data_IF_764880626817
#
_entry.id   IF_764880626817
#
_cell.length_a   1.000
_cell.length_b   1.000
_cell.length_c   1.000
_cell.angle_alpha   90.00
_cell.angle_beta   90.00
_cell.angle_gamma   90.00
#
_symmetry.space_group_name_H-M   'P 1'
#
loop_
_entity.id
_entity.type
_entity.pdbx_description
1 polymer ?
#
# COMPACT_ATOMS: atom_id res chain seq x y z
N UNK A 1 33.48 45.53 52.54
CA UNK A 1 33.18 44.28 52.80
C UNK A 1 31.41 43.99 52.80
N UNK A 2 31.43 42.54 52.42
CA UNK A 2 29.97 42.20 52.40
C UNK A 2 29.09 42.25 52.92
N UNK A 3 27.88 42.40 52.13
CA UNK A 3 26.41 41.49 53.01
C UNK A 3 26.04 40.94 51.22
N UNK A 4 24.59 39.88 52.26
CA UNK A 4 24.84 38.53 51.02
C UNK A 4 23.07 38.88 50.95
N UNK A 5 22.66 38.45 49.84
CA UNK A 5 20.63 37.87 49.17
C UNK A 5 20.26 38.73 49.01
N UNK A 6 19.84 38.48 47.87
CA UNK A 6 18.73 39.29 47.11
C UNK A 6 18.40 38.21 45.19
N UNK A 7 17.83 37.61 45.46
CA UNK A 7 17.06 37.01 44.15
C UNK A 7 16.71 37.73 43.62
N UNK A 8 16.83 38.23 42.38
CA UNK A 8 16.49 39.10 40.78
C UNK A 8 15.97 37.98 39.56
N UNK A 9 15.12 37.55 39.51
CA UNK A 9 14.37 36.96 38.03
C UNK A 9 15.16 36.69 36.96
N UNK A 10 15.23 35.94 36.36
CA UNK A 10 15.46 35.57 34.96
C UNK A 10 14.06 35.11 34.22
N UNK A 11 13.30 35.62 34.05
CA UNK A 11 12.11 34.75 33.44
C UNK A 11 12.62 34.77 31.91
N UNK A 12 13.30 34.17 31.28
CA UNK A 12 13.38 33.60 30.32
C UNK A 12 12.60 32.49 30.37
N UNK A 13 11.70 32.32 29.84
CA UNK A 13 9.93 31.47 29.32
C UNK A 13 10.80 30.43 28.45
N UNK A 14 11.54 29.89 29.08
CA UNK A 14 11.77 28.53 28.67
C UNK A 14 10.40 27.54 27.81
N UNK A 15 10.60 27.05 26.95
CA UNK A 15 9.20 26.56 26.10
C UNK A 15 8.73 25.30 26.84
N UNK A 16 7.92 25.25 27.32
CA UNK A 16 7.74 23.68 28.04
C UNK A 16 7.61 22.61 27.08
N UNK A 17 8.77 21.94 27.70
CA UNK A 17 9.59 20.29 27.00
C UNK A 17 8.09 19.83 26.64
N UNK A 18 8.01 19.17 25.20
CA UNK A 18 6.78 18.34 25.04
C UNK A 18 7.55 17.08 25.87
N UNK A 19 6.37 16.39 26.59
CA UNK A 19 6.45 15.43 26.83
C UNK A 19 6.92 14.46 25.91
N UNK A 20 7.70 13.45 27.06
CA UNK A 20 8.18 11.97 25.99
C UNK A 20 7.13 11.23 25.53
N UNK A 21 7.63 11.24 24.41
CA UNK A 21 6.99 9.78 23.21
C UNK A 21 5.47 9.01 23.58
N UNK A 22 4.71 9.57 23.23
CA UNK A 22 3.34 8.84 23.12
C UNK A 22 3.69 7.73 22.53
N UNK A 23 3.95 6.30 22.84
CA UNK A 23 4.21 5.26 21.43
C UNK A 23 3.62 4.98 20.55
N UNK A 24 4.79 5.07 20.06
CA UNK A 24 4.15 4.89 18.42
C UNK A 24 3.44 2.81 18.49
N UNK A 25 2.39 3.29 18.76
CA UNK A 25 1.63 1.79 18.35
C UNK A 25 1.93 1.39 17.08
N UNK A 26 2.59 0.32 16.76
CA UNK A 26 2.60 -0.32 15.64
C UNK A 26 1.01 -1.05 15.02
N UNK A 27 0.53 0.01 14.97
CA UNK A 27 -1.09 -0.12 14.85
C UNK A 27 -1.44 -0.49 13.14
N UNK A 28 -1.73 -1.81 12.86
CA UNK A 28 -2.32 -2.17 11.59
C UNK A 28 -3.44 -1.35 12.24
N UNK A 29 -4.10 -0.69 10.59
CA UNK A 29 -4.49 0.12 10.55
C UNK A 29 -6.08 -0.66 10.78
N UNK A 30 -7.01 0.03 11.49
CA UNK A 30 -8.16 -0.83 11.69
C UNK A 30 -9.04 -0.84 10.55
N UNK A 31 -9.25 -2.49 10.43
CA UNK A 31 -9.59 -3.31 9.25
C UNK A 31 -10.91 -1.97 8.59
N UNK A 32 -10.98 -1.16 8.16
CA UNK A 32 -11.71 -0.62 7.73
C UNK A 32 -12.50 -0.28 6.60
N UNK A 33 -13.74 -1.26 6.56
CA UNK A 33 -14.56 -2.10 5.11
C UNK A 33 -13.72 -1.67 3.75
N UNK A 34 -12.66 -2.55 3.47
CA UNK A 34 -11.72 -2.68 2.48
C UNK A 34 -12.77 -3.24 1.22
N UNK A 35 -13.04 -2.28 0.75
CA UNK A 35 -13.30 -3.12 -1.12
C UNK A 35 -13.12 -4.80 -1.11
N UNK A 36 -14.12 -5.40 -1.56
CA UNK A 36 -13.73 -6.44 -1.36
C UNK A 36 -12.84 -6.99 -2.03
N UNK A 37 -11.82 -7.67 -1.61
CA UNK A 37 -10.19 -8.55 -1.65
C UNK A 37 -10.64 -9.38 -2.67
N UNK A 38 -11.80 -10.43 -3.31
CA UNK A 38 -12.16 -11.61 -3.52
C UNK A 38 -13.03 -10.79 -4.89
N UNK A 39 -13.00 -11.54 -5.68
CA UNK A 39 -14.40 -11.88 -6.63
C UNK A 39 -14.53 -13.10 -7.08
N UNK A 40 -15.55 -13.55 -7.44
CA UNK A 40 -15.88 -15.11 -7.98
C UNK A 40 -16.76 -14.52 -8.99
N UNK A 41 -16.53 -15.95 -10.19
CA UNK A 41 -16.94 -15.95 -11.52
C UNK A 41 -18.80 -16.50 -11.64
N UNK A 42 -19.54 -15.28 -11.91
CA UNK A 42 -21.10 -16.02 -11.55
C UNK A 42 -20.83 -17.06 -13.41
N UNK A 43 -21.15 -17.78 -13.58
CA UNK A 43 -21.21 -18.60 -14.61
C UNK A 43 -22.82 -18.55 -15.25
N UNK A 44 -23.36 -18.88 -14.31
CA UNK A 44 -24.81 -19.01 -14.68
C UNK A 44 -25.58 -17.77 -15.19
N UNK A 45 -25.13 -16.69 -14.83
CA UNK A 45 -26.58 -15.77 -15.46
C UNK A 45 -25.39 -14.91 -15.89
N UNK A 46 -24.35 -13.66 -15.95
CA UNK A 46 -23.71 -13.42 -16.54
C UNK A 46 -22.21 -13.57 -17.38
N UNK A 47 -22.02 -14.87 -16.57
CA UNK A 47 -20.37 -14.97 -17.38
C UNK A 47 -19.47 -14.04 -16.55
N UNK A 48 -19.49 -13.32 -15.72
CA UNK A 48 -18.32 -12.15 -15.27
C UNK A 48 -18.11 -12.15 -13.95
N UNK A 49 -17.03 -12.33 -13.54
CA UNK A 49 -17.03 -12.02 -11.80
C UNK A 49 -17.66 -11.26 -11.35
N UNK A 50 -17.74 -10.90 -9.85
CA UNK A 50 -18.20 -10.05 -9.44
C UNK A 50 -17.52 -10.08 -8.04
N UNK A 51 -17.45 -8.96 -7.68
CA UNK A 51 -16.97 -8.91 -5.94
C UNK A 51 -17.48 -9.50 -4.94
N UNK A 52 -16.77 -10.44 -3.85
CA UNK A 52 -17.53 -10.58 -3.06
C UNK A 52 -16.72 -10.57 -1.75
N UNK A 53 -17.33 -10.45 -0.51
CA UNK A 53 -16.90 -10.46 0.82
C UNK A 53 -16.82 -11.84 1.33
N UNK A 54 -16.05 -12.08 2.08
CA UNK A 54 -16.30 -13.61 2.96
C UNK A 54 -16.94 -13.55 3.91
N UNK A 55 -17.03 -11.98 4.59
CA UNK A 55 -17.51 -11.76 6.00
C UNK A 55 -19.25 -12.15 5.98
N UNK A 56 -19.60 -11.27 4.91
CA UNK A 56 -21.10 -11.04 4.68
C UNK A 56 -21.71 -12.34 3.68
N UNK A 57 -20.65 -13.06 2.94
CA UNK A 57 -20.84 -13.80 2.28
C UNK A 57 -22.17 -13.13 0.85
N UNK A 58 -22.16 -12.18 0.91
CA UNK A 58 -22.69 -11.51 -0.28
C UNK A 58 -21.61 -11.01 -1.33
N UNK A 59 -21.96 -10.87 -2.54
CA UNK A 59 -21.83 -10.19 -3.78
C UNK A 59 -22.48 -8.79 -3.23
N UNK A 60 -21.41 -8.19 -2.40
CA UNK A 60 -21.79 -6.90 -1.58
C UNK A 60 -22.16 -5.76 -2.43
N UNK A 61 -22.18 -5.58 -3.35
CA UNK A 61 -22.19 -4.75 -4.36
C UNK A 61 -23.20 -4.92 -5.57
N UNK A 62 -24.14 -4.37 -5.12
CA UNK A 62 -25.81 -4.54 -6.11
C UNK A 62 -25.03 -4.04 -7.77
N UNK A 63 -24.78 -5.09 -8.27
CA UNK A 63 -24.28 -5.68 -9.64
C UNK A 63 -25.18 -4.71 -10.93
N UNK A 64 -24.82 -3.38 -11.16
CA UNK A 64 -25.84 -2.79 -12.08
C UNK A 64 -27.00 -3.76 -13.37
N UNK A 65 -26.51 -5.13 -13.76
CA UNK A 65 -27.71 -5.81 -14.34
C UNK A 65 -28.38 -6.34 -13.40
N UNK A 66 -29.70 -5.56 -13.93
CA UNK A 66 -31.11 -5.89 -13.49
C UNK A 66 -31.67 -7.72 -13.20
N UNK A 67 -31.68 -8.17 -11.85
CA UNK A 67 -31.75 -9.55 -11.26
C UNK A 67 -30.71 -10.08 -11.12
N UNK A 68 -29.20 -9.65 -11.34
CA UNK A 68 -28.10 -10.20 -11.33
C UNK A 68 -27.58 -10.52 -9.52
N UNK A 69 -28.21 -11.38 -8.93
CA UNK A 69 -28.11 -12.04 -7.74
C UNK A 69 -27.49 -13.22 -7.75
N UNK A 70 -26.20 -14.03 -8.07
CA UNK A 70 -26.19 -15.22 -7.80
C UNK A 70 -25.94 -15.59 -6.83
N UNK A 71 -26.68 -17.10 -6.27
CA UNK A 71 -26.36 -17.52 -5.11
C UNK A 71 -25.21 -17.86 -5.32
N UNK A 72 -24.41 -18.44 -3.41
CA UNK A 72 -22.98 -18.57 -3.55
C UNK A 72 -22.53 -19.97 -3.76
N UNK A 73 -23.84 -20.75 -4.22
CA UNK A 73 -23.37 -22.11 -5.00
C UNK A 73 -23.13 -21.92 -6.38
N UNK A 74 -23.70 -20.61 -7.18
CA UNK A 74 -23.51 -20.28 -8.36
C UNK A 74 -22.03 -19.61 -9.21
N UNK A 75 -21.63 -19.15 -7.95
CA UNK A 75 -20.64 -18.52 -7.77
C UNK A 75 -19.38 -19.89 -7.92
N UNK A 76 -18.35 -19.73 -9.05
CA UNK A 76 -16.68 -20.42 -8.57
C UNK A 76 -15.95 -20.22 -7.60
N UNK A 77 -14.67 -20.34 -7.92
CA UNK A 77 -13.86 -20.26 -6.70
C UNK A 77 -13.54 -18.92 -6.55
N UNK A 78 -13.75 -18.46 -5.29
CA UNK A 78 -12.97 -17.10 -4.78
C UNK A 78 -11.28 -17.10 -5.56
N UNK A 79 -11.44 -15.92 -6.18
CA UNK A 79 -10.05 -15.53 -7.09
C UNK A 79 -9.49 -14.49 -6.51
N UNK A 80 -8.41 -13.36 -6.67
CA UNK A 80 -8.29 -12.23 -5.92
C UNK A 80 -8.71 -11.44 -6.40
N UNK A 81 -9.71 -10.61 -6.60
CA UNK A 81 -10.44 -9.18 -7.45
C UNK A 81 -9.14 -8.85 -8.33
N UNK A 82 -8.17 -8.39 -7.96
CA UNK A 82 -7.01 -7.62 -8.46
C UNK A 82 -6.76 -8.54 -9.63
N UNK A 83 -6.56 -10.22 -9.75
CA UNK A 83 -6.28 -10.82 -10.65
C UNK A 83 -7.27 -10.76 -11.89
N UNK A 84 -8.66 -10.33 -12.22
CA UNK A 84 -9.42 -10.11 -12.62
C UNK A 84 -9.08 -9.48 -14.25
N UNK A 85 -9.35 -9.60 -15.39
CA UNK A 85 -9.26 -8.91 -16.38
C UNK A 85 -10.44 -7.70 -16.25
N UNK A 86 -10.23 -6.86 -16.48
CA UNK A 86 -10.84 -5.75 -16.90
C UNK A 86 -12.41 -5.72 -17.79
N UNK A 87 -12.41 -6.58 -18.83
CA UNK A 87 -13.15 -7.29 -19.37
C UNK A 87 -14.06 -8.46 -19.20
N UNK A 88 -13.68 -9.06 -17.99
CA UNK A 88 -14.24 -9.82 -16.99
C UNK A 88 -14.69 -9.78 -15.72
N UNK A 89 -14.78 -8.54 -15.23
CA UNK A 89 -15.92 -7.77 -14.01
C UNK A 89 -16.97 -7.52 -14.45
N UNK A 90 -17.76 -7.82 -13.80
CA UNK A 90 -19.16 -7.13 -13.16
C UNK A 90 -19.11 -5.38 -13.30
N UNK A 91 -19.87 -4.80 -14.27
CA UNK A 91 -19.47 -3.14 -13.94
C UNK A 91 -19.82 -2.80 -12.67
N UNK A 92 -18.72 -2.26 -11.99
CA UNK A 92 -19.09 -1.96 -10.51
C UNK A 92 -17.92 -0.83 -10.71
N UNK A 93 -18.22 0.31 -9.66
CA UNK A 93 -16.92 1.23 -10.01
C UNK A 93 -15.57 0.96 -8.33
N UNK A 94 -16.35 -0.21 -7.99
CA UNK A 94 -15.88 -0.80 -6.64
C UNK A 94 -14.43 -1.61 -7.10
N UNK A 95 -13.92 -2.21 -8.48
CA UNK A 95 -13.25 -2.95 -8.72
C UNK A 95 -11.92 -2.33 -8.27
N UNK A 96 -10.50 -2.55 -7.51
CA UNK A 96 -8.91 -2.59 -7.67
C UNK A 96 -8.94 -1.64 -8.80
N UNK A 97 -8.28 -0.80 -8.69
CA UNK A 97 -7.61 0.65 -9.58
C UNK A 97 -6.52 -0.41 -10.33
N UNK A 98 -6.36 -0.72 -11.31
CA UNK A 98 -4.82 -0.58 -11.48
C UNK A 98 -4.36 -2.08 -12.25
N UNK A 99 -4.35 -2.81 -12.91
CA UNK A 99 -3.01 -4.27 -13.38
C UNK A 99 -2.65 -3.76 -14.76
N UNK A 100 -0.78 -3.35 -14.44
CA UNK A 100 -0.62 -2.90 -15.49
C UNK A 100 -0.44 -3.80 -16.83
N UNK A 101 -0.77 -4.92 -16.20
CA UNK A 101 -0.90 -6.17 -17.11
C UNK A 101 -1.61 -7.14 -16.79
N UNK A 102 -2.45 -8.55 -17.39
CA UNK A 102 -2.07 -9.76 -16.86
C UNK A 102 -0.69 -10.75 -16.74
N UNK A 103 -0.97 -11.08 -15.46
CA UNK A 103 0.01 -12.44 -15.49
C UNK A 103 0.03 -13.46 -16.50
N UNK A 104 1.04 -13.14 -17.38
CA UNK A 104 1.74 -14.62 -18.22
C UNK A 104 2.74 -15.18 -18.07
N UNK A 105 2.29 -16.40 -17.57
CA UNK A 105 3.73 -17.23 -16.92
C UNK A 105 4.56 -17.10 -15.86
N UNK A 106 5.29 -17.52 -15.20
CA UNK A 106 6.26 -17.64 -13.99
C UNK A 106 7.06 -16.34 -14.52
N UNK A 107 7.64 -15.13 -13.22
CA UNK A 107 7.85 -13.96 -14.05
C UNK A 107 9.47 -14.68 -13.98
N UNK A 108 10.44 -14.21 -14.42
CA UNK A 108 11.90 -14.13 -14.43
C UNK A 108 12.24 -13.65 -13.45
N UNK A 109 12.86 -14.14 -12.75
CA UNK A 109 13.33 -14.02 -10.81
C UNK A 109 14.41 -12.71 -11.05
N UNK A 110 14.51 -12.18 -11.98
CA UNK A 110 15.67 -11.19 -12.17
C UNK A 110 15.06 -10.54 -13.59
N UNK A 111 14.81 -9.22 -13.84
CA UNK A 111 14.62 -8.33 -15.38
C UNK A 111 16.01 -8.38 -15.88
N UNK A 112 16.36 -8.55 -17.01
CA UNK A 112 17.53 -8.69 -17.83
C UNK A 112 17.72 -7.37 -18.64
N UNK A 113 16.91 -6.60 -18.80
CA UNK A 113 16.85 -4.97 -19.12
C UNK A 113 17.13 -4.26 -18.22
N UNK A 114 17.66 -3.13 -19.05
CA UNK A 114 18.12 -1.79 -17.83
C UNK A 114 16.91 -1.37 -17.48
N UNK A 115 15.83 -0.93 -18.02
CA UNK A 115 14.52 -0.53 -18.23
C UNK A 115 13.34 -1.63 -17.54
N UNK A 116 13.08 -1.60 -16.46
CA UNK A 116 12.25 -2.64 -15.92
C UNK A 116 10.63 -2.09 -15.70
N UNK A 117 9.88 -3.06 -16.60
CA UNK A 117 8.31 -2.52 -16.72
C UNK A 117 7.80 -2.46 -15.76
N UNK A 118 7.17 -1.49 -15.69
CA UNK A 118 6.23 -1.33 -14.65
C UNK A 118 4.88 -2.79 -14.04
N UNK A 119 4.55 -3.40 -15.27
CA UNK A 119 4.27 -4.70 -14.86
C UNK A 119 4.68 -5.18 -14.05
N UNK A 120 6.69 -5.70 -14.51
CA UNK A 120 7.04 -6.74 -13.99
C UNK A 120 7.24 -6.37 -12.17
N UNK A 121 7.55 -4.81 -11.90
CA UNK A 121 7.78 -4.72 -10.76
C UNK A 121 6.06 -4.81 -10.02
N UNK A 122 5.65 -4.19 -10.68
CA UNK A 122 4.40 -4.65 -9.77
C UNK A 122 3.84 -6.02 -9.23
N UNK A 123 4.38 -7.46 -10.42
CA UNK A 123 3.60 -8.44 -10.25
C UNK A 123 5.25 -9.18 -9.38
N UNK A 124 5.95 -8.72 -9.28
CA UNK A 124 7.54 -9.27 -8.21
C UNK A 124 7.04 -9.02 -7.17
N UNK A 125 6.80 -7.57 -6.59
CA UNK A 125 6.57 -6.95 -5.53
C UNK A 125 5.15 -8.32 -4.88
N UNK A 126 4.27 -7.95 -5.89
CA UNK A 126 2.56 -9.07 -5.58
C UNK A 126 3.20 -10.14 -4.78
N UNK A 127 4.59 -11.25 -5.78
CA UNK A 127 4.42 -11.86 -5.05
C UNK A 127 5.51 -12.12 -3.85
N UNK A 128 6.09 -10.90 -3.53
CA UNK A 128 7.10 -11.09 -2.61
C UNK A 128 6.03 -10.10 -1.22
N UNK A 129 5.09 -10.01 -1.03
CA UNK A 129 4.26 -9.38 -0.16
C UNK A 129 2.78 -10.33 -0.30
N UNK A 130 2.75 -12.24 -0.40
CA UNK A 130 1.60 -12.81 -0.96
C UNK A 130 0.22 -11.73 -1.32
N UNK A 131 0.25 -10.84 -2.09
CA UNK A 131 -0.59 -10.07 -2.44
C UNK A 131 -1.00 -9.14 -1.39
N UNK A 132 -0.50 -8.65 -0.87
CA UNK A 132 -0.90 -7.77 0.24
C UNK A 132 -0.27 -6.31 0.38
N UNK A 133 -0.45 -5.42 0.91
CA UNK A 133 -0.29 -4.04 1.09
C UNK A 133 1.15 -4.23 1.99
N UNK A 134 2.25 -3.68 1.73
CA UNK A 134 3.46 -4.11 2.77
C UNK A 134 3.13 -3.49 4.27
N UNK A 135 2.09 -2.91 4.74
CA UNK A 135 1.98 -2.22 6.05
C UNK A 135 0.75 -2.67 6.61
N UNK A 136 -0.32 -3.30 6.34
CA UNK A 136 -1.90 -4.03 6.35
C UNK A 136 -2.09 -4.97 5.50
N UNK A 137 -3.07 -5.71 5.82
CA UNK A 137 -3.39 -6.74 5.21
C UNK A 137 -4.58 -6.76 4.00
N UNK A 138 -4.82 -5.68 3.53
CA UNK A 138 -5.59 -4.92 2.19
C UNK A 138 -4.81 -5.26 1.12
N UNK A 139 -5.59 -5.08 -0.40
CA UNK A 139 -5.29 -5.26 -1.50
C UNK A 139 -4.55 -4.28 -1.67
N UNK A 140 -3.24 -3.97 -2.66
CA UNK A 140 -2.77 -3.37 -2.68
C UNK A 140 -3.10 -2.34 -4.17
N UNK A 141 -2.65 -1.00 -4.22
CA UNK A 141 -2.98 -0.13 -5.05
C UNK A 141 -1.75 0.46 -6.00
N UNK A 142 -0.73 0.77 -5.01
CA UNK A 142 -0.16 1.44 -5.77
C UNK A 142 1.56 0.79 -5.53
N UNK A 143 2.41 1.09 -6.44
CA UNK A 143 3.83 0.73 -6.17
C UNK A 143 4.12 1.87 -5.54
N UNK A 144 5.15 1.98 -4.38
CA UNK A 144 5.18 3.10 -3.20
C UNK A 144 6.97 3.01 -3.70
N UNK A 145 7.19 4.32 -3.56
CA UNK A 145 8.92 4.85 -3.46
C UNK A 145 9.11 5.77 -2.52
N UNK A 146 10.47 5.87 -2.12
CA UNK A 146 10.74 7.35 -1.37
C UNK A 146 10.92 8.35 -2.84
N UNK A 147 10.17 9.42 -2.14
CA UNK A 147 10.36 10.54 -3.22
C UNK A 147 11.72 11.57 -3.25
N UNK A 148 12.78 11.21 -2.15
CA UNK A 148 14.04 11.58 -1.93
C UNK A 148 14.95 11.08 -2.69
N UNK A 149 15.53 9.82 -3.60
CA UNK A 149 16.04 8.85 -3.78
C UNK A 149 15.40 8.07 -5.11
N UNK A 150 14.42 8.46 -4.83
CA UNK A 150 13.59 7.37 -5.98
C UNK A 150 13.34 5.88 -5.75
N UNK A 151 14.45 5.30 -4.53
CA UNK A 151 14.18 3.63 -4.11
C UNK A 151 12.53 3.14 -3.94
N UNK A 152 12.30 2.50 -4.83
CA UNK A 152 11.12 1.72 -4.57
C UNK A 152 10.99 0.86 -3.27
N UNK A 153 9.96 0.76 -2.59
CA UNK A 153 9.85 0.39 -1.11
C UNK A 153 8.79 -1.02 -0.93
N UNK A 154 8.15 -0.55 -1.93
CA UNK A 154 6.49 -2.31 -2.05
C UNK A 154 5.68 -1.51 -2.75
N UNK A 155 4.42 -2.74 -2.55
CA UNK A 155 2.98 -2.03 -2.72
C UNK A 155 2.34 -1.49 -1.98
N UNK A 156 1.61 -0.83 -1.77
CA UNK A 156 0.71 -0.35 -0.86
C UNK A 156 -1.20 0.26 -1.04
N UNK A 157 -2.24 -0.44 -0.45
CA UNK A 157 -3.28 0.15 -0.81
C UNK A 157 -3.32 1.61 -0.78
N UNK A 158 -4.22 2.29 -1.37
CA UNK A 158 -4.70 3.38 -1.56
C UNK A 158 -4.66 4.59 0.07
N UNK A 159 -5.18 4.16 0.68
CA UNK A 159 -5.10 4.22 2.39
C UNK A 159 -3.84 4.32 3.02
N UNK A 160 -2.87 3.28 2.91
CA UNK A 160 -1.73 3.24 3.15
C UNK A 160 -0.66 3.84 2.50
N UNK A 161 -0.59 4.21 1.45
CA UNK A 161 0.29 5.17 0.57
C UNK A 161 -0.56 6.74 0.92
N UNK A 162 -1.95 7.55 1.01
CA UNK A 162 -1.94 8.35 1.54
C UNK A 162 -1.23 8.49 2.73
N UNK A 163 -1.73 8.32 3.85
CA UNK A 163 -1.01 7.99 4.99
C UNK A 163 0.72 8.22 4.84
N UNK A 164 1.25 7.36 4.25
CA UNK A 164 2.28 7.46 4.27
C UNK A 164 2.95 8.85 3.75
N UNK A 165 2.32 8.87 2.86
CA UNK A 165 2.86 10.51 1.99
C UNK A 165 2.55 11.59 2.86
N UNK A 166 1.56 11.71 3.88
CA UNK A 166 1.22 12.54 4.84
C UNK A 166 1.79 12.80 5.89
N UNK A 167 2.42 11.18 6.53
CA UNK A 167 3.30 11.55 7.31
C UNK A 167 4.99 11.72 7.33
N UNK A 168 4.96 11.15 6.20
CA UNK A 168 6.65 11.73 5.31
C UNK A 168 6.59 13.44 5.09
N UNK A 169 5.44 14.30 4.83
CA UNK A 169 5.38 15.48 5.06
C UNK A 169 5.43 16.40 6.96
N UNK A 170 4.80 15.46 7.56
CA UNK A 170 4.01 15.66 9.11
C UNK A 170 5.76 15.78 9.44
N UNK A 171 6.85 14.51 9.34
CA UNK A 171 8.00 14.34 9.74
C UNK A 171 9.26 15.77 9.33
N UNK A 172 8.84 16.55 8.18
CA UNK A 172 9.51 17.60 7.73
C UNK A 172 8.89 18.62 7.68
N UNK A 173 7.32 19.10 8.49
CA UNK A 173 6.88 20.01 9.47
C UNK A 173 7.04 19.82 10.94
N UNK A 174 7.60 19.11 11.63
CA UNK A 174 7.36 18.60 12.83
C UNK A 174 6.07 18.64 12.94
N UNK A 175 5.31 18.15 12.13
CA UNK A 175 3.58 17.84 12.78
C UNK A 175 3.85 16.07 12.72
N UNK A 176 3.52 15.39 14.38
CA UNK A 176 3.57 14.15 14.53
C UNK A 176 2.13 13.80 14.32
N UNK A 177 1.36 12.32 13.73
CA UNK A 177 0.01 11.98 13.69
C UNK A 177 0.50 10.83 13.71
N UNK A 178 -0.39 9.96 14.00
CA UNK A 178 -0.25 8.56 15.32
C UNK A 178 -0.02 7.18 13.76
N UNK A 179 0.47 7.37 12.91
CA UNK A 179 0.52 6.13 12.10
C UNK A 179 2.07 6.38 11.88
N UNK A 180 2.60 4.78 12.41
CA UNK A 180 4.29 4.85 12.30
C UNK A 180 4.50 4.44 11.01
N UNK A 181 5.49 4.77 9.97
CA UNK A 181 6.03 3.88 8.62
C UNK A 181 7.86 3.44 8.94
N UNK A 182 7.62 3.47 10.30
CA UNK A 182 9.54 3.29 10.43
C UNK A 182 9.50 1.84 10.17
N UNK A 183 9.04 1.25 10.50
CA UNK A 183 9.31 -0.63 10.02
C UNK A 183 9.68 -0.62 8.37
N UNK A 184 8.44 -0.03 7.89
CA UNK A 184 8.48 -0.27 6.94
C UNK A 184 9.46 0.49 5.87
N UNK A 185 10.10 1.60 6.12
CA UNK A 185 11.25 1.96 5.84
C UNK A 185 12.54 1.42 5.76
N UNK A 186 12.51 0.82 6.97
CA UNK A 186 13.96 0.19 8.19
C UNK A 186 14.04 -1.02 6.70
N UNK A 187 13.13 -1.90 6.88
CA UNK A 187 13.02 -3.26 6.04
C UNK A 187 12.02 -3.10 4.72
N UNK A 188 11.36 -2.53 3.87
CA UNK A 188 10.45 -2.50 2.46
C UNK A 188 10.87 -4.00 2.07
N UNK A 189 9.87 -4.37 1.46
CA UNK A 189 9.88 -5.50 0.54
C UNK A 189 10.74 -5.33 -0.35
N UNK A 190 11.10 -4.41 -1.26
CA UNK A 190 12.23 -4.04 -2.42
C UNK A 190 13.42 -3.96 -1.90
N UNK A 191 13.64 -3.97 -0.59
CA UNK A 191 15.20 -3.42 -0.09
C UNK A 191 16.39 -4.32 -0.94
N UNK A 192 16.16 -5.42 -1.34
CA UNK A 192 16.90 -6.55 -2.01
C UNK A 192 16.82 -6.17 -3.09
N UNK A 193 16.00 -6.06 -3.75
CA UNK A 193 15.99 -5.97 -5.23
C UNK A 193 16.62 -4.81 -5.24
N UNK A 194 16.66 -3.53 -4.65
CA UNK A 194 18.35 -2.69 -4.95
C UNK A 194 16.94 -1.35 -6.53
N UNK A 195 15.75 -1.69 -6.13
CA UNK A 195 14.96 -0.89 -7.64
C UNK A 195 14.80 0.81 -7.33
N UNK A 196 15.16 1.89 -8.57
CA UNK A 196 14.58 2.95 -8.39
C UNK A 196 13.93 3.20 -9.49
N UNK A 197 12.95 4.18 -8.96
CA UNK A 197 12.11 4.92 -10.20
C UNK A 197 12.21 5.97 -10.62
N UNK A 198 12.83 6.32 -11.70
CA UNK A 198 13.21 7.46 -12.17
C UNK A 198 11.96 7.76 -13.36
N UNK A 199 11.00 8.81 -12.79
CA UNK A 199 9.65 9.16 -13.48
C UNK A 199 8.58 8.80 -13.76
N UNK A 200 8.53 7.79 -14.63
CA UNK A 200 7.23 6.88 -14.80
C UNK A 200 7.97 5.20 -14.92
N UNK A 201 9.35 5.59 -15.08
CA UNK A 201 10.37 3.78 -15.87
C UNK A 201 10.86 3.41 -14.29
N UNK A 202 11.59 2.07 -14.46
CA UNK A 202 11.81 1.89 -13.12
C UNK A 202 13.45 1.03 -13.71
N UNK A 203 14.37 1.08 -12.84
CA UNK A 203 15.64 0.18 -13.07
C UNK A 203 16.40 -0.09 -11.67
N UNK A 204 17.33 -0.93 -11.83
CA UNK A 204 18.43 -1.35 -10.71
C UNK A 204 19.06 -0.17 -10.26
N UNK A 205 19.18 0.34 -9.38
CA UNK A 205 20.45 1.00 -8.39
C UNK A 205 21.60 0.36 -8.78
N UNK A 206 22.36 1.58 -9.68
CA UNK A 206 23.50 1.07 -9.77
C UNK A 206 24.33 1.34 -8.75
N UNK A 207 24.67 0.09 -7.94
CA UNK A 207 25.84 0.33 -6.98
C UNK A 207 26.91 1.53 -7.67
N UNK A 208 27.40 2.37 -6.89
CA UNK A 208 28.62 3.17 -7.12
C UNK A 208 29.75 1.67 -7.12
N UNK A 209 30.29 1.96 -8.38
CA UNK A 209 31.00 0.53 -8.29
C UNK A 209 32.29 1.31 -7.55
N UNK A 210 32.60 1.57 -6.37
CA UNK A 210 33.84 1.58 -5.39
C UNK A 210 35.33 1.60 -6.26
N UNK A 211 35.65 2.58 -6.82
CA UNK A 211 36.82 2.51 -8.06
C UNK A 211 38.11 2.64 -7.07
#
# INVERSE_FOLDING_TARGET
>A
MTPSTSFVNGQGLLSPGLPAGWPCTQGHLPRANFGPELARRDSAQTGLYHLWNPQTGANTIACHHLGCDPSEEELGPPTAAVLVPRDQRCRTWLWPLYIPRPLVGPLPHQWAGEQIPRWYVWWRLYELQDGRCATCDCSPAAVDHDHTDGAVRGLLCVSCNSLEGAYARGQRECAHEHACFSAYWDAPPAKALGWIQVGRTYRRRLCDVAS
#
